data_IF_826324145702
#
_entry.id   IF_826324145702
#
_cell.length_a   1.000
_cell.length_b   1.000
_cell.length_c   1.000
_cell.angle_alpha   90.00
_cell.angle_beta   90.00
_cell.angle_gamma   90.00
#
_symmetry.space_group_name_H-M   'P 1'
#
loop_
_entity.id
_entity.type
_entity.pdbx_description
1 polymer ?
#
# COMPACT_ATOMS: atom_id res chain seq x y z
N UNK A 1 -17.60 -15.38 -2.42
CA UNK A 1 -17.74 -14.07 -1.97
C UNK A 1 -17.97 -14.08 -0.63
N UNK A 2 -17.76 -13.61 0.59
CA UNK A 2 -17.77 -14.07 2.25
C UNK A 2 -17.47 -12.54 2.43
N UNK A 3 -19.03 -11.68 3.34
CA UNK A 3 -18.26 -10.84 4.05
C UNK A 3 -17.77 -11.08 5.01
N UNK A 4 -16.39 -10.16 5.69
CA UNK A 4 -16.27 -9.91 6.87
C UNK A 4 -16.38 -8.94 7.44
N UNK A 5 -16.37 -9.26 8.77
CA UNK A 5 -16.24 -7.65 9.50
C UNK A 5 -14.84 -7.06 9.48
N UNK A 6 -14.69 -5.52 9.10
CA UNK A 6 -13.68 -5.18 9.88
C UNK A 6 -13.70 -4.54 11.54
N UNK A 7 -12.57 -4.44 11.88
CA UNK A 7 -12.26 -4.49 13.45
C UNK A 7 -12.84 -3.14 14.02
N UNK A 8 -13.96 -2.36 13.44
CA UNK A 8 -15.18 -1.37 13.62
C UNK A 8 -16.64 -2.14 13.58
N UNK A 9 -17.14 -2.20 14.07
CA UNK A 9 -18.55 -3.07 13.93
C UNK A 9 -19.34 -2.82 12.91
N UNK A 10 -19.30 -1.76 12.65
CA UNK A 10 -19.88 -0.87 11.27
C UNK A 10 -20.06 -1.64 10.02
N UNK A 11 -18.51 -1.36 9.55
CA UNK A 11 -17.80 -1.50 8.62
C UNK A 11 -17.20 -3.08 8.01
N UNK A 12 -17.28 -3.50 7.02
CA UNK A 12 -16.92 -4.98 6.46
C UNK A 12 -16.25 -4.76 5.04
N UNK A 13 -15.94 -6.00 4.96
CA UNK A 13 -15.09 -5.86 3.31
C UNK A 13 -15.71 -7.42 3.15
N UNK A 14 -16.01 -7.50 1.42
CA UNK A 14 -15.94 -8.42 0.49
C UNK A 14 -14.89 -9.36 0.03
N UNK A 15 -14.83 -10.30 0.43
CA UNK A 15 -13.66 -11.42 0.35
C UNK A 15 -14.18 -12.86 -0.53
N UNK A 16 -12.88 -12.75 -1.60
CA UNK A 16 -13.50 -14.42 -2.08
C UNK A 16 -12.50 -15.18 -2.08
N UNK A 17 -12.12 -16.31 -2.03
CA UNK A 17 -11.03 -17.43 -1.50
C UNK A 17 -10.35 -17.74 -2.74
N UNK A 18 -11.06 -17.75 -4.12
CA UNK A 18 -10.20 -17.86 -5.38
C UNK A 18 -9.41 -16.47 -5.88
N UNK A 19 -9.61 -15.33 -5.31
CA UNK A 19 -9.23 -13.76 -5.39
C UNK A 19 -7.93 -14.32 -4.26
N UNK A 20 -7.70 -14.53 -3.35
CA UNK A 20 -6.71 -14.37 -2.13
C UNK A 20 -7.61 -13.22 -0.99
N UNK A 21 -6.99 -14.34 0.03
CA UNK A 21 -7.36 -12.96 1.05
C UNK A 21 -6.43 -11.86 1.58
N UNK A 22 -6.79 -10.87 2.11
CA UNK A 22 -5.85 -10.18 2.43
C UNK A 22 -5.10 -10.55 4.03
N UNK A 23 -3.79 -10.42 4.17
CA UNK A 23 -3.11 -10.47 5.08
C UNK A 23 -3.30 -9.67 6.89
N UNK A 24 -2.67 -9.55 7.74
CA UNK A 24 -2.85 -8.33 8.66
C UNK A 24 -2.42 -7.09 8.02
N UNK A 25 -1.01 -7.23 7.28
CA UNK A 25 -0.61 -6.23 6.95
C UNK A 25 -0.80 -4.89 6.27
N UNK A 26 -1.84 -4.88 5.62
CA UNK A 26 -2.49 -3.68 5.24
C UNK A 26 -3.26 -3.00 6.41
N UNK A 27 -4.07 -3.78 7.42
CA UNK A 27 -5.03 -3.52 8.64
C UNK A 27 -3.35 -2.71 9.09
N UNK A 28 -2.51 -3.20 9.43
CA UNK A 28 -1.08 -2.68 10.31
C UNK A 28 -0.69 -1.38 9.55
N UNK A 29 -0.94 -1.59 8.51
CA UNK A 29 -0.31 -0.12 7.48
C UNK A 29 -1.19 1.02 7.57
N UNK A 30 -2.68 0.76 7.83
CA UNK A 30 -3.68 2.03 7.83
C UNK A 30 -3.23 2.46 9.32
N UNK A 31 -3.22 1.58 10.17
CA UNK A 31 -2.97 2.73 11.89
C UNK A 31 -1.56 2.84 11.81
N UNK A 32 -0.36 2.77 10.76
CA UNK A 32 1.08 3.31 10.75
C UNK A 32 0.53 4.73 9.74
N UNK A 33 -0.22 4.68 9.22
CA UNK A 33 -0.72 6.48 7.85
C UNK A 33 -0.70 7.36 8.95
N UNK A 34 -1.33 7.19 9.66
CA UNK A 34 -1.84 8.87 10.01
C UNK A 34 -1.85 9.99 9.27
N UNK A 35 -3.43 9.37 8.81
CA UNK A 35 -3.88 10.24 7.94
C UNK A 35 -5.21 10.59 8.40
N UNK A 36 -5.00 12.44 7.55
CA UNK A 36 -5.64 13.57 8.10
C UNK A 36 -6.86 13.41 7.44
N UNK A 37 -8.76 14.30 7.94
CA UNK A 37 -9.22 14.23 7.27
C UNK A 37 -9.57 14.77 5.59
N UNK A 38 -8.60 15.80 6.27
CA UNK A 38 -8.21 16.70 4.78
C UNK A 38 -7.30 16.47 4.15
N UNK A 39 -6.66 15.53 3.95
CA UNK A 39 -5.34 14.60 2.95
C UNK A 39 -6.43 14.37 2.13
N UNK A 40 -5.82 13.97 0.49
CA UNK A 40 -6.68 13.53 -0.42
C UNK A 40 -5.40 11.77 -0.77
N UNK A 41 -5.83 10.87 -0.77
CA UNK A 41 -5.01 9.73 -0.61
C UNK A 41 -5.46 8.78 -1.79
N UNK A 42 -4.26 8.01 -2.24
CA UNK A 42 -4.35 7.05 -3.28
C UNK A 42 -3.92 5.60 -2.87
N UNK A 43 -4.35 4.56 -3.44
CA UNK A 43 -3.94 3.51 -3.05
C UNK A 43 -3.64 2.70 -3.90
N UNK A 44 -2.27 2.52 -4.45
CA UNK A 44 -1.70 1.76 -5.58
C UNK A 44 -1.81 0.08 -5.12
N UNK A 45 -2.62 -0.77 -6.49
CA UNK A 45 -2.26 -2.11 -5.83
C UNK A 45 -3.70 -2.42 -5.46
N UNK A 46 -4.87 -1.67 -5.13
CA UNK A 46 -5.44 -1.85 -3.86
C UNK A 46 -6.33 -2.66 -3.94
N UNK A 47 -6.33 -3.75 -4.32
CA UNK A 47 -7.15 -5.05 -4.56
C UNK A 47 -8.75 -4.99 -4.04
N UNK A 48 -9.21 -5.57 -3.54
CA UNK A 48 -10.08 -5.51 -2.76
C UNK A 48 -10.39 -4.53 -2.10
N UNK A 49 -9.58 -3.47 -1.57
CA UNK A 49 -9.84 -2.31 -1.16
C UNK A 49 -9.67 -2.06 0.31
N UNK A 50 -9.14 -2.85 0.69
CA UNK A 50 -8.87 -2.96 2.20
C UNK A 50 -8.30 -1.56 2.79
N UNK A 51 -7.11 -1.36 2.31
CA UNK A 51 -6.39 0.03 2.76
C UNK A 51 -7.56 1.23 2.44
N UNK A 52 -8.13 1.62 1.79
CA UNK A 52 -9.23 2.60 1.48
C UNK A 52 -9.92 2.46 2.27
N UNK A 53 -10.65 1.16 2.31
CA UNK A 53 -11.80 1.11 3.25
C UNK A 53 -11.94 1.47 4.62
N UNK A 54 -10.56 0.45 5.46
CA UNK A 54 -10.24 0.86 6.42
C UNK A 54 -9.63 2.59 7.32
N UNK A 55 -8.88 3.34 5.91
CA UNK A 55 -8.31 4.30 6.30
C UNK A 55 -9.60 5.11 6.24
N UNK A 56 -10.11 5.30 5.54
CA UNK A 56 -11.83 6.32 4.75
C UNK A 56 -12.53 5.82 6.43
N UNK A 57 -12.70 4.80 6.55
CA UNK A 57 -13.82 4.61 8.18
C UNK A 57 -12.74 4.69 9.42
N UNK A 58 -11.47 4.73 9.26
CA UNK A 58 -10.98 5.22 10.53
C UNK A 58 -10.60 6.83 10.71
N UNK A 59 -10.18 7.35 9.94
CA UNK A 59 -9.30 8.52 9.48
C UNK A 59 -10.21 9.71 8.73
N UNK A 60 -12.01 8.95 7.86
CA UNK A 60 -12.34 10.11 7.43
C UNK A 60 -11.69 10.86 6.14
N UNK A 61 -10.28 10.61 6.13
CA UNK A 61 -9.65 10.59 5.01
C UNK A 61 -10.27 10.48 3.50
N UNK A 62 -10.62 11.18 2.44
CA UNK A 62 -10.74 10.51 1.12
C UNK A 62 -9.90 9.96 0.31
N UNK A 63 -10.35 8.73 0.11
CA UNK A 63 -9.19 7.96 -0.70
C UNK A 63 -10.01 7.62 -2.12
N UNK A 64 -9.18 7.43 -2.76
CA UNK A 64 -9.27 6.54 -4.48
C UNK A 64 -8.06 5.10 -4.13
N UNK A 65 -8.94 4.16 -5.28
CA UNK A 65 -8.19 3.06 -5.06
C UNK A 65 -8.02 2.65 -6.64
N UNK A 66 -6.60 1.75 -7.11
CA UNK A 66 -6.11 1.70 -8.23
C UNK A 66 -5.53 0.06 -8.08
N UNK A 67 -6.24 -0.56 -9.11
CA UNK A 67 -5.88 -1.89 -9.83
C UNK A 67 -5.95 -2.26 -11.23
N UNK A 68 -5.35 -3.38 -11.95
CA UNK A 68 -5.56 -3.54 -12.82
C UNK A 68 -6.01 -5.18 -13.44
N UNK A 69 -6.60 -5.55 -11.71
CA UNK A 69 -8.06 -6.85 -11.68
C UNK A 69 -9.19 -6.37 -11.16
N UNK A 70 -10.06 -5.66 -12.58
CA UNK A 70 -11.40 -5.81 -12.12
C UNK A 70 -11.94 -6.82 -11.35
N UNK A 71 -11.90 -7.88 -11.19
CA UNK A 71 -12.31 -8.92 -9.81
C UNK A 71 -12.44 -8.44 -8.60
N UNK A 72 -10.97 -8.13 -8.59
CA UNK A 72 -10.96 -7.33 -6.91
C UNK A 72 -11.43 -6.10 -6.97
N UNK A 73 -11.63 -5.14 -7.86
CA UNK A 73 -12.02 -4.16 -7.88
C UNK A 73 -13.78 -4.14 -7.71
N UNK A 74 -14.12 -4.84 -8.31
CA UNK A 74 -15.79 -5.45 -8.42
C UNK A 74 -15.88 -5.61 -6.38
N UNK A 75 -15.03 -6.60 -5.85
CA UNK A 75 -15.10 -6.61 -4.70
C UNK A 75 -15.19 -5.16 -3.16
N UNK A 76 -13.90 -4.71 -3.92
CA UNK A 76 -13.92 -2.84 -3.44
C UNK A 76 -15.32 -2.01 -3.38
N UNK A 77 -16.14 -2.14 -4.75
CA UNK A 77 -17.21 -1.41 -5.01
C UNK A 77 -18.12 -1.84 -4.07
N UNK A 78 -18.46 -3.26 -4.51
CA UNK A 78 -19.35 -3.55 -3.65
C UNK A 78 -19.06 -3.47 -2.00
N UNK A 79 -18.13 -3.55 -1.48
CA UNK A 79 -18.04 -3.38 -0.01
C UNK A 79 -17.89 -1.66 0.19
N UNK A 80 -17.48 -0.81 -0.98
CA UNK A 80 -17.51 0.97 -0.09
C UNK A 80 -19.17 1.09 -0.42
N UNK A 81 -19.95 0.48 -1.51
CA UNK A 81 -21.37 0.35 -1.16
C UNK A 81 -21.94 -0.04 0.00
N UNK A 82 -21.79 -0.94 0.40
CA UNK A 82 -22.37 -1.50 1.55
C UNK A 82 -22.02 -0.80 2.65
N UNK A 83 -21.21 -0.60 3.19
CA UNK A 83 -20.31 0.38 3.73
C UNK A 83 -20.99 1.83 3.64
N UNK A 84 -21.74 2.41 2.40
CA UNK A 84 -21.65 4.05 2.78
C UNK A 84 -20.94 4.73 2.61
N UNK A 85 -19.35 4.32 1.96
CA UNK A 85 -18.42 5.29 1.51
C UNK A 85 -18.32 5.20 0.13
N UNK A 86 -17.96 7.02 0.16
CA UNK A 86 -17.26 7.29 -1.25
C UNK A 86 -16.27 7.80 -1.64
N UNK A 87 -15.76 6.09 -2.29
CA UNK A 87 -14.54 5.34 -2.07
C UNK A 87 -14.14 5.44 -3.64
N UNK A 88 -13.41 5.74 -4.66
CA UNK A 88 -13.80 5.48 -6.69
C UNK A 88 -12.79 4.33 -6.33
N UNK A 89 -12.99 3.31 -7.51
CA UNK A 89 -11.96 2.86 -7.41
C UNK A 89 -11.92 2.82 -9.14
N UNK A 90 -10.61 2.73 -9.98
CA UNK A 90 -9.87 2.66 -11.08
C UNK A 90 -9.59 1.85 -11.38
N UNK A 91 -10.05 0.75 -12.60
CA UNK A 91 -9.35 -0.17 -13.25
C UNK A 91 -8.06 0.27 -14.49
N UNK A 92 -6.66 0.34 -14.10
CA UNK A 92 -5.62 0.61 -15.21
C UNK A 92 -4.74 -0.12 -14.45
N UNK A 93 -3.62 0.07 -15.51
CA UNK A 93 -2.18 -0.08 -14.47
C UNK A 93 -1.47 1.19 -14.13
N UNK A 94 -0.87 0.85 -13.45
CA UNK A 94 -0.08 1.73 -12.18
C UNK A 94 0.81 2.90 -13.03
N UNK A 95 1.39 3.00 -13.94
CA UNK A 95 1.85 3.37 -14.93
C UNK A 95 1.16 4.44 -15.35
N UNK A 96 -0.37 4.17 -15.68
CA UNK A 96 -1.05 5.23 -16.72
C UNK A 96 -1.41 5.83 -15.37
N UNK A 97 -1.64 5.81 -13.84
CA UNK A 97 -2.06 6.62 -12.78
C UNK A 97 -1.88 7.98 -12.83
N UNK A 98 -0.62 8.39 -13.02
CA UNK A 98 -0.32 9.76 -12.90
C UNK A 98 -1.31 10.16 -14.02
N UNK A 99 -0.84 10.38 -15.37
CA UNK A 99 -1.94 10.79 -16.34
C UNK A 99 -3.20 11.37 -16.00
N UNK A 100 -4.21 9.84 -15.54
CA UNK A 100 -5.25 9.75 -15.64
C UNK A 100 -5.90 10.19 -14.13
N UNK A 101 -5.21 10.27 -13.11
CA UNK A 101 -5.39 11.01 -11.47
C UNK A 101 -5.09 12.46 -11.65
N UNK A 102 -3.69 12.67 -12.44
CA UNK A 102 -3.55 14.12 -12.62
C UNK A 102 -2.14 14.33 -11.29
N UNK A 103 -0.83 15.03 -11.88
CA UNK A 103 -0.19 15.17 -11.54
C UNK A 103 0.22 15.99 -10.37
N UNK A 104 1.04 15.23 -9.07
CA UNK A 104 0.87 16.37 -7.87
C UNK A 104 -0.55 16.60 -7.38
N UNK A 105 -1.21 15.61 -6.70
CA UNK A 105 -2.83 15.80 -6.69
C UNK A 105 -3.04 15.35 -5.31
N UNK A 106 -2.40 14.19 -4.58
CA UNK A 106 -1.90 13.99 -3.37
C UNK A 106 -1.28 13.89 -2.83
N UNK A 107 -1.83 14.23 -1.41
CA UNK A 107 -1.04 14.29 -0.02
C UNK A 107 -0.20 12.89 0.61
N UNK A 108 -1.36 11.49 0.06
CA UNK A 108 -0.81 10.39 0.53
C UNK A 108 -0.95 9.67 -0.23
N UNK A 109 0.03 8.97 -0.75
CA UNK A 109 -0.23 6.97 -1.15
C UNK A 109 0.32 6.12 -0.78
N UNK A 110 -0.06 5.02 -0.82
CA UNK A 110 -0.37 3.72 0.04
C UNK A 110 -0.28 2.88 -1.49
N UNK A 111 0.50 1.62 -0.84
CA UNK A 111 0.49 0.78 -1.32
C UNK A 111 1.05 -0.62 -0.41
N UNK A 112 0.52 -1.87 -0.78
CA UNK A 112 0.79 -2.77 -0.01
C UNK A 112 1.41 -3.26 -1.39
N UNK A 113 2.34 -3.92 -1.80
CA UNK A 113 2.63 -4.52 -3.09
C UNK A 113 2.65 -5.98 -2.85
N UNK A 114 2.57 -7.13 -3.94
CA UNK A 114 2.24 -8.01 -3.68
C UNK A 114 3.68 -8.82 -3.36
N UNK A 115 3.83 -9.50 -2.19
CA UNK A 115 4.96 -10.50 -1.55
C UNK A 115 5.03 -11.61 -2.83
N UNK A 116 5.31 -11.20 -4.22
CA UNK A 116 6.05 -11.94 -5.30
C UNK A 116 6.97 -12.74 -4.09
N UNK A 117 6.49 -13.86 -4.17
CA UNK A 117 7.94 -15.63 -4.23
C UNK A 117 9.12 -15.30 -5.14
N UNK A 118 9.84 -15.49 -4.73
CA UNK A 118 11.00 -14.59 -5.56
C UNK A 118 11.64 -15.71 -6.51
N UNK A 119 10.75 -17.02 -6.49
CA UNK A 119 11.03 -17.67 -7.92
C UNK A 119 9.42 -18.29 -8.19
N UNK A 120 8.77 -18.60 -9.28
CA UNK A 120 7.78 -19.45 -9.68
C UNK A 120 8.38 -21.01 -10.10
N UNK A 121 8.27 -22.59 -9.44
CA UNK A 121 9.14 -23.35 -9.60
C UNK A 121 9.69 -23.25 -10.91
N UNK A 122 10.78 -23.17 -11.28
CA UNK A 122 11.75 -23.33 -12.48
C UNK A 122 12.71 -21.61 -12.70
N UNK A 123 12.04 -21.01 -12.47
CA UNK A 123 12.60 -19.97 -12.90
C UNK A 123 13.84 -19.56 -11.88
N UNK A 124 14.87 -18.40 -13.05
CA UNK A 124 16.08 -18.33 -12.02
C UNK A 124 15.75 -17.24 -10.95
N UNK A 125 16.68 -17.60 -9.86
CA UNK A 125 15.98 -16.18 -8.98
C UNK A 125 16.82 -14.50 -9.09
N UNK A 126 17.58 -14.58 -9.58
CA UNK A 126 18.09 -13.29 -10.40
C UNK A 126 17.24 -12.91 -11.08
N UNK A 127 16.32 -13.30 -12.49
CA UNK A 127 15.73 -12.87 -13.24
C UNK A 127 14.29 -12.50 -12.24
N UNK A 128 14.14 -13.42 -11.37
CA UNK A 128 12.44 -13.24 -10.33
C UNK A 128 12.95 -11.72 -10.10
N UNK A 129 13.69 -11.55 -9.19
CA UNK A 129 13.89 -10.19 -8.19
C UNK A 129 14.39 -9.25 -9.09
N UNK A 130 14.81 -9.16 -10.26
CA UNK A 130 15.01 -7.86 -11.11
C UNK A 130 13.58 -7.72 -11.57
N UNK A 131 12.51 -8.38 -12.07
CA UNK A 131 11.55 -8.64 -12.71
C UNK A 131 10.54 -7.66 -11.46
N UNK A 132 10.83 -8.22 -9.87
CA UNK A 132 10.17 -8.31 -9.03
C UNK A 132 10.55 -6.09 -8.82
N UNK A 133 12.09 -6.12 -9.06
CA UNK A 133 12.26 -4.55 -8.68
C UNK A 133 11.88 -3.82 -9.82
N UNK A 134 11.84 -4.00 -11.01
CA UNK A 134 11.42 -3.28 -11.69
C UNK A 134 9.46 -2.57 -12.05
N UNK A 135 8.99 -3.99 -11.77
CA UNK A 135 7.34 -3.68 -11.11
C UNK A 135 7.02 -2.63 -10.00
N UNK A 136 8.39 -2.95 -9.10
CA UNK A 136 7.94 -2.06 -7.68
C UNK A 136 8.65 -0.85 -7.88
N UNK A 137 9.48 -0.46 -9.32
CA UNK A 137 9.91 0.86 -9.41
C UNK A 137 9.45 1.33 -10.19
N UNK A 138 8.20 1.03 -10.96
CA UNK A 138 7.05 1.75 -11.94
C UNK A 138 5.49 2.02 -10.73
N UNK A 139 5.76 1.39 -9.62
CA UNK A 139 4.81 1.70 -8.55
C UNK A 139 5.24 3.36 -7.73
N UNK A 140 6.62 3.11 -7.90
CA UNK A 140 7.27 4.34 -6.87
C UNK A 140 7.43 5.10 -7.62
N UNK A 141 7.57 5.07 -9.10
CA UNK A 141 7.69 6.29 -9.84
C UNK A 141 6.06 6.49 -9.75
N UNK A 142 4.96 6.40 -10.10
CA UNK A 142 3.87 5.91 -9.96
C UNK A 142 3.82 7.22 -9.13
N UNK A 143 3.93 6.63 -7.56
CA UNK A 143 3.68 7.63 -6.38
C UNK A 143 4.25 8.99 -5.90
N UNK A 144 5.43 8.89 -7.00
CA UNK A 144 6.45 10.24 -7.38
C UNK A 144 5.58 11.33 -8.02
N UNK A 145 5.20 10.56 -8.83
CA UNK A 145 4.49 12.10 -9.82
C UNK A 145 3.29 12.25 -9.05
N UNK A 146 2.40 11.09 -8.46
CA UNK A 146 0.97 11.96 -7.99
C UNK A 146 1.05 12.77 -6.95
N UNK A 147 2.49 12.19 -5.62
CA UNK A 147 1.98 13.32 -4.66
C UNK A 147 2.37 14.73 -5.35
N UNK A 148 1.91 15.52 -4.50
CA UNK A 148 2.02 17.02 -4.01
C UNK A 148 3.80 16.78 -3.68
N UNK A 149 4.48 18.07 -3.42
CA UNK A 149 5.99 18.20 -3.14
C UNK A 149 5.35 18.09 -1.22
N UNK A 150 6.35 17.24 -0.84
CA UNK A 150 6.37 16.89 0.85
C UNK A 150 5.25 16.02 1.11
N UNK A 151 4.73 15.67 -0.24
CA UNK A 151 3.23 14.66 -0.10
C UNK A 151 3.88 13.37 0.54
N UNK A 152 3.38 12.23 0.79
CA UNK A 152 4.44 11.09 1.57
C UNK A 152 3.74 9.48 1.30
N UNK A 153 4.73 8.52 0.44
CA UNK A 153 4.50 7.08 0.66
C UNK A 153 4.42 6.67 1.79
N UNK A 154 3.18 5.60 2.17
CA UNK A 154 2.99 4.62 2.96
C UNK A 154 3.20 3.41 2.33
N UNK A 155 4.22 2.60 2.78
CA UNK A 155 3.99 1.20 1.68
C UNK A 155 4.13 -0.21 3.03
N UNK A 156 3.90 -1.34 3.20
CA UNK A 156 4.01 -2.07 3.73
C UNK A 156 5.29 -3.36 2.48
N UNK A 157 6.79 -3.85 3.46
CA UNK A 157 7.33 -3.78 3.15
C UNK A 157 7.63 -5.59 3.66
N UNK A 158 8.88 -6.48 3.07
CA UNK A 158 9.60 -7.58 3.61
C UNK A 158 10.35 -7.44 4.11
N UNK A 159 11.18 -7.37 5.28
CA UNK A 159 12.08 -7.00 5.94
C UNK A 159 13.71 -7.25 5.23
N UNK A 160 13.71 -8.53 5.04
CA UNK A 160 14.88 -9.12 3.91
C UNK A 160 14.86 -8.48 2.52
N UNK A 161 14.19 -7.19 2.17
CA UNK A 161 14.18 -6.57 0.67
C UNK A 161 14.56 -4.89 1.33
N UNK A 162 14.66 -4.54 2.28
CA UNK A 162 14.50 -3.39 3.16
C UNK A 162 16.12 -2.30 2.47
N UNK A 163 16.95 -2.84 1.89
CA UNK A 163 17.76 -2.43 1.13
C UNK A 163 17.94 -2.07 -0.14
N UNK A 164 17.45 -3.15 -0.96
CA UNK A 164 16.68 -2.79 -2.29
C UNK A 164 15.72 -1.89 -2.17
N UNK A 165 14.71 -2.09 -1.35
CA UNK A 165 13.48 -0.56 -1.15
C UNK A 165 14.38 0.53 -0.96
N UNK A 166 15.08 0.64 0.04
CA UNK A 166 15.55 2.03 0.30
C UNK A 166 16.50 2.87 -0.91
N UNK A 167 16.98 1.74 -1.56
CA UNK A 167 17.96 2.16 -3.02
C UNK A 167 17.06 2.40 -4.16
N UNK A 168 15.43 1.87 -4.48
CA UNK A 168 14.82 2.28 -5.06
C UNK A 168 14.02 3.47 -5.00
N UNK A 169 13.72 3.81 -3.18
CA UNK A 169 13.07 4.71 -2.89
C UNK A 169 13.90 6.13 -3.76
N UNK A 170 15.10 6.40 -2.95
CA UNK A 170 15.73 7.36 -3.11
C UNK A 170 16.29 7.28 -4.68
N UNK A 171 16.31 6.56 -5.33
CA UNK A 171 16.26 6.51 -6.78
C UNK A 171 15.17 7.60 -7.02
N UNK A 172 14.04 7.03 -6.78
CA UNK A 172 12.64 7.89 -7.70
C UNK A 172 12.19 9.36 -6.80
N UNK A 173 13.49 9.55 -5.39
CA UNK A 173 13.02 10.92 -5.00
C UNK A 173 12.54 10.96 -3.82
N UNK A 174 11.85 9.41 -3.10
CA UNK A 174 11.04 9.76 -2.24
C UNK A 174 12.52 9.54 -0.79
N UNK A 175 12.27 9.91 0.15
CA UNK A 175 13.36 9.81 0.95
C UNK A 175 12.96 8.94 2.12
N UNK A 176 13.12 7.95 2.69
CA UNK A 176 12.63 7.02 3.77
C UNK A 176 12.50 8.12 4.95
N UNK A 177 11.86 8.40 5.51
CA UNK A 177 11.24 9.38 7.04
C UNK A 177 11.18 8.39 8.42
N UNK A 178 10.04 7.77 8.21
CA UNK A 178 9.27 6.69 9.26
C UNK A 178 9.58 5.34 9.19
N UNK A 179 10.28 4.34 9.92
CA UNK A 179 10.07 2.84 9.85
C UNK A 179 9.49 2.51 11.12
N UNK A 180 8.45 0.99 10.59
CA UNK A 180 8.18 0.39 11.99
C UNK A 180 8.52 -0.95 11.27
N UNK A 181 9.52 -1.79 12.26
CA UNK A 181 9.67 -2.83 12.45
C UNK A 181 8.79 -3.64 12.83
N UNK A 182 7.85 -4.29 12.12
CA UNK A 182 6.98 -5.84 12.99
C UNK A 182 7.51 -7.00 13.26
N UNK A 183 7.69 -6.68 14.50
CA UNK A 183 7.89 -8.49 14.98
C UNK A 183 7.49 -9.61 15.47
N UNK A 184 7.72 -10.78 15.14
CA UNK A 184 6.77 -11.73 15.37
C UNK A 184 8.01 -12.95 15.63
N UNK A 185 7.60 -13.56 16.88
CA UNK A 185 8.41 -14.89 17.39
C UNK A 185 9.57 -14.44 17.31
N UNK A 186 10.07 -13.10 17.86
CA UNK A 186 11.68 -12.66 18.06
C UNK A 186 12.09 -12.45 16.53
N UNK A 187 11.68 -12.16 15.27
CA UNK A 187 12.22 -12.18 14.31
C UNK A 187 11.28 -10.80 13.37
N UNK A 188 11.97 -10.15 13.05
CA UNK A 188 11.12 -8.84 12.39
C UNK A 188 10.94 -9.84 10.36
N UNK A 189 9.41 -9.46 9.80
CA UNK A 189 9.19 -9.79 9.03
C UNK A 189 8.62 -9.27 7.93
N UNK A 190 7.95 -8.08 8.91
CA UNK A 190 7.52 -6.73 7.97
C UNK A 190 8.22 -5.26 8.51
N UNK A 191 8.10 -4.51 7.41
CA UNK A 191 8.57 -3.42 7.84
C UNK A 191 7.25 -2.35 6.90
N UNK A 192 6.56 -1.53 8.29
CA UNK A 192 5.94 -0.58 7.82
C UNK A 192 6.85 0.90 7.17
N UNK A 193 6.68 1.71 5.78
CA UNK A 193 7.74 2.48 5.60
C UNK A 193 6.80 3.46 5.21
N UNK A 194 7.58 5.29 5.72
CA UNK A 194 7.19 6.34 4.99
C UNK A 194 8.10 6.68 4.91
N UNK A 195 7.99 6.96 3.78
CA UNK A 195 8.85 8.56 2.52
C UNK A 195 8.13 9.42 2.10
N UNK A 196 9.42 10.43 2.04
CA UNK A 196 8.34 11.80 1.52
C UNK A 196 8.66 12.26 0.24
N UNK A 197 8.77 12.86 -0.27
CA UNK A 197 9.11 13.29 -1.61
C UNK A 197 9.93 14.64 -1.79
N UNK A 198 10.86 14.09 -1.81
CA UNK A 198 11.99 15.83 -2.20
C UNK A 198 12.49 15.86 -0.57
N UNK A 199 11.97 14.89 0.54
CA UNK A 199 12.32 15.30 1.85
C UNK A 199 14.21 15.07 1.62
N UNK A 200 14.41 15.72 2.96
CA UNK A 200 15.97 15.55 3.41
C UNK A 200 16.47 14.41 3.89
N UNK A 201 17.71 13.92 3.70
CA UNK A 201 17.83 12.77 4.85
C UNK A 201 17.49 12.67 6.57
N UNK A 202 17.24 11.45 6.69
CA UNK A 202 17.28 11.02 8.29
C UNK A 202 15.70 10.28 8.35
N UNK A 203 15.55 8.88 9.36
CA UNK A 203 14.58 8.43 9.71
C UNK A 203 14.85 7.99 10.66
N UNK A 204 13.29 7.82 11.46
CA UNK A 204 12.93 7.14 12.87
C UNK A 204 12.93 5.99 12.79
N UNK A 205 13.16 4.53 13.09
CA UNK A 205 12.80 3.56 13.73
C UNK A 205 12.09 3.22 15.21
N UNK A 206 11.27 2.55 14.45
CA UNK A 206 10.43 1.87 15.79
C UNK A 206 10.19 0.38 15.44
N UNK A 207 10.00 -0.16 16.60
CA UNK A 207 9.90 -1.46 16.78
C UNK A 207 8.84 -1.67 17.19
N UNK A 208 7.26 -2.47 16.88
CA UNK A 208 6.44 -2.99 17.31
C UNK A 208 5.91 -4.35 17.22
N UNK A 209 5.18 -4.96 18.18
CA UNK A 209 4.93 -6.57 17.91
C UNK A 209 6.33 -6.98 19.04
N UNK A 210 6.15 -7.74 20.58
CA UNK A 210 7.34 -8.32 20.99
C UNK A 210 6.95 -8.04 22.47
N UNK A 211 5.43 -8.77 22.91
CA UNK A 211 5.60 -9.24 23.94
C UNK A 211 4.70 -10.57 23.73
N UNK A 212 5.67 -11.90 23.66
CA UNK A 212 5.20 -13.39 23.86
C UNK A 212 4.26 -13.07 25.25
#
# INVERSE_FOLDING_TARGET
>A
MRWESLQFERYGIYQDEALGRFTEDPVRLVHFLHAKPNERAVDLGTGNGVIPLYANALYGCPFAGVDDDGAQLHLARLSAARNGQDITFHEMDVSETPKALGYGRYDLVTMNPPYFSLATAGEDPQRARQRHGDRLNDFLAAAFLLLDNGGRLCLCYRAEGLVDLFALLRQNRLEPKRMELVAHGGRVKVALVEAKKLAKPGMDVFVSGGQD
#
